data_IF_972541347666
#
_entry.id   IF_972541347666
#
_cell.length_a   1.000
_cell.length_b   1.000
_cell.length_c   1.000
_cell.angle_alpha   90.00
_cell.angle_beta   90.00
_cell.angle_gamma   90.00
#
_symmetry.space_group_name_H-M   'P 1'
#
loop_
_entity.id
_entity.type
_entity.pdbx_description
1 polymer ?
#
# COMPACT_ATOMS: atom_id res chain seq x y z
N UNK A 1 -11.75 -40.16 -2.24
CA UNK A 1 -12.49 -39.05 -1.34
C UNK A 1 -10.92 -38.42 -0.69
N UNK A 2 -9.95 -39.15 0.07
CA UNK A 2 -8.75 -38.77 0.65
C UNK A 2 -8.24 -37.40 -0.46
N UNK A 3 -7.86 -38.28 -1.59
CA UNK A 3 -6.90 -37.28 -2.63
C UNK A 3 -7.47 -36.07 -3.13
N UNK A 4 -8.99 -35.88 -3.24
CA UNK A 4 -9.88 -34.69 -3.77
C UNK A 4 -9.50 -33.51 -2.52
N UNK A 5 -9.56 -33.80 -1.45
CA UNK A 5 -9.44 -32.63 0.18
C UNK A 5 -7.99 -32.23 -0.49
N UNK A 6 -6.96 -32.51 0.01
CA UNK A 6 -5.70 -31.84 -0.95
C UNK A 6 -5.93 -30.77 -1.68
N UNK A 7 -6.01 -31.26 -3.17
CA UNK A 7 -6.31 -30.33 -4.16
C UNK A 7 -7.31 -29.33 -4.04
N UNK A 8 -8.42 -29.59 -3.88
CA UNK A 8 -9.27 -28.93 -3.13
C UNK A 8 -8.80 -27.40 -2.12
N UNK A 9 -7.84 -27.74 -1.26
CA UNK A 9 -7.46 -26.93 -0.14
C UNK A 9 -6.65 -26.66 -0.98
N UNK A 10 -5.71 -27.05 -1.78
CA UNK A 10 -4.53 -25.83 -2.72
C UNK A 10 -4.49 -25.05 -4.06
N UNK A 11 -6.43 -25.32 -4.30
CA UNK A 11 -7.25 -24.58 -5.17
C UNK A 11 -7.84 -23.40 -4.04
N UNK A 12 -7.98 -23.68 -3.06
CA UNK A 12 -8.83 -22.56 -2.26
C UNK A 12 -7.37 -21.55 -1.97
N UNK A 13 -6.49 -22.00 -1.66
CA UNK A 13 -5.15 -21.23 -1.02
C UNK A 13 -4.79 -20.35 -2.56
N UNK A 14 -4.79 -20.99 -3.79
CA UNK A 14 -4.83 -20.19 -4.80
C UNK A 14 -5.53 -19.14 -5.07
N UNK A 15 -7.19 -19.30 -5.08
CA UNK A 15 -7.62 -18.14 -5.13
C UNK A 15 -7.65 -17.27 -4.00
N UNK A 16 -7.36 -17.22 -2.81
CA UNK A 16 -7.24 -16.77 -2.02
C UNK A 16 -6.00 -15.80 -2.03
N UNK A 17 -5.25 -15.73 -2.10
CA UNK A 17 -4.13 -15.63 -3.37
C UNK A 17 -3.92 -14.84 -4.13
N UNK A 18 -4.97 -14.80 -4.92
CA UNK A 18 -5.02 -13.91 -6.03
C UNK A 18 -5.75 -12.70 -5.91
N UNK A 19 -7.36 -13.43 -4.78
CA UNK A 19 -8.00 -12.32 -4.18
C UNK A 19 -7.11 -10.99 -3.21
N UNK A 20 -6.20 -11.70 -2.36
CA UNK A 20 -4.97 -10.60 -1.99
C UNK A 20 -4.47 -9.89 -2.96
N UNK A 21 -3.77 -10.07 -3.70
CA UNK A 21 -2.54 -9.96 -4.88
C UNK A 21 -3.89 -8.39 -5.80
N UNK A 22 -5.15 -9.09 -6.23
CA UNK A 22 -6.30 -7.92 -6.65
C UNK A 22 -6.22 -7.11 -5.62
N UNK A 23 -6.61 -6.80 -4.55
CA UNK A 23 -7.07 -6.04 -3.50
C UNK A 23 -5.66 -4.87 -3.12
N UNK A 24 -4.38 -5.61 -3.34
CA UNK A 24 -3.18 -4.67 -2.69
C UNK A 24 -3.21 -4.54 -4.07
N UNK A 25 -3.31 -4.55 -5.58
CA UNK A 25 -2.98 -3.67 -6.28
C UNK A 25 -4.13 -2.81 -6.84
N UNK A 26 -5.38 -2.70 -6.28
CA UNK A 26 -6.47 -2.14 -6.40
C UNK A 26 -6.17 -1.30 -5.36
N UNK A 27 -5.61 -0.77 -4.34
CA UNK A 27 -5.31 -0.21 -3.31
C UNK A 27 -4.04 0.80 -3.78
N UNK A 28 -2.95 -0.10 -4.76
CA UNK A 28 -1.72 0.22 -4.87
C UNK A 28 -2.03 1.39 -6.18
N UNK A 29 -3.35 0.90 -6.97
CA UNK A 29 -3.68 1.98 -8.04
C UNK A 29 -4.25 2.95 -7.48
N UNK A 30 -4.97 2.91 -7.04
CA UNK A 30 -5.84 4.26 -6.01
C UNK A 30 -5.15 4.67 -4.99
N UNK A 31 -4.15 4.69 -4.49
CA UNK A 31 -3.17 5.04 -4.12
C UNK A 31 -2.37 6.26 -4.47
N UNK A 32 -1.52 5.63 -5.61
CA UNK A 32 -0.79 6.24 -6.56
C UNK A 32 -1.76 7.76 -7.24
N UNK A 33 -2.86 7.29 -7.92
CA UNK A 33 -3.77 8.22 -8.65
C UNK A 33 -4.31 9.53 -7.41
N UNK A 34 -4.34 8.99 -6.08
CA UNK A 34 -4.25 9.96 -5.29
C UNK A 34 -3.50 11.26 -4.72
N UNK A 35 -2.02 10.87 -5.05
CA UNK A 35 -1.06 11.13 -4.96
C UNK A 35 -0.57 11.54 -5.83
N UNK A 36 -0.85 11.21 -7.00
CA UNK A 36 -0.41 11.83 -8.15
C UNK A 36 -1.14 13.18 -8.28
N UNK A 37 -2.67 13.29 -7.92
CA UNK A 37 -3.70 14.19 -8.44
C UNK A 37 -3.71 15.31 -7.06
N UNK A 38 -3.00 14.92 -5.85
CA UNK A 38 -2.51 15.80 -4.62
C UNK A 38 -1.50 16.31 -5.03
N UNK A 39 -0.47 16.20 -5.62
CA UNK A 39 0.84 16.61 -6.10
C UNK A 39 0.71 17.67 -7.54
N UNK A 40 -0.41 16.96 -8.32
CA UNK A 40 -0.58 17.96 -9.92
C UNK A 40 -1.73 19.63 -8.79
N UNK A 41 -2.41 19.45 -7.42
CA UNK A 41 -3.15 20.60 -6.86
C UNK A 41 -2.33 21.31 -5.93
N UNK A 42 -1.07 21.15 -5.83
CA UNK A 42 0.23 21.47 -4.65
C UNK A 42 -0.42 21.02 -3.32
N UNK A 43 -1.09 20.06 -3.26
CA UNK A 43 -1.37 19.87 -1.76
C UNK A 43 -0.48 19.22 -1.06
N UNK A 44 0.56 18.77 -1.35
CA UNK A 44 1.56 17.74 -0.83
C UNK A 44 2.84 19.25 -0.34
N UNK A 45 3.39 18.70 0.72
CA UNK A 45 4.46 19.29 1.31
C UNK A 45 5.91 19.06 1.02
N UNK A 46 6.60 19.72 0.20
CA UNK A 46 7.58 19.45 -0.17
C UNK A 46 8.65 20.07 0.79
N UNK A 47 9.73 18.69 1.00
CA UNK A 47 11.07 19.33 1.74
C UNK A 47 11.79 20.12 0.91
N UNK A 48 12.93 20.63 1.56
CA UNK A 48 13.79 21.43 0.99
C UNK A 48 14.90 20.74 -0.48
N UNK A 49 14.78 19.35 -0.18
CA UNK A 49 15.53 18.55 -1.26
C UNK A 49 14.70 17.95 -2.47
N UNK A 50 13.39 18.48 -2.63
CA UNK A 50 12.67 18.11 -2.86
C UNK A 50 12.10 16.41 -3.05
N UNK A 51 11.81 16.18 -1.82
CA UNK A 51 11.31 14.95 -1.21
C UNK A 51 9.43 14.98 -0.65
N UNK A 52 8.93 14.13 -0.32
CA UNK A 52 7.39 14.74 0.14
C UNK A 52 7.71 14.49 1.34
N UNK A 53 7.30 14.87 2.03
CA UNK A 53 6.95 15.49 3.86
C UNK A 53 5.52 14.89 3.94
N UNK A 54 5.15 13.93 5.65
CA UNK A 54 3.79 13.00 5.52
C UNK A 54 3.00 14.18 5.73
N UNK A 55 1.58 14.38 5.21
CA UNK A 55 1.01 15.41 5.44
C UNK A 55 0.52 15.50 7.27
N UNK A 56 0.11 16.60 6.92
CA UNK A 56 -0.52 17.29 8.45
C UNK A 56 -2.02 16.21 8.81
N UNK A 57 -2.83 16.06 9.60
CA UNK A 57 -3.80 15.44 9.94
C UNK A 57 -5.13 15.47 8.96
N UNK A 58 -5.44 16.54 8.87
CA UNK A 58 -6.25 16.99 7.67
C UNK A 58 -5.96 16.27 6.79
N UNK A 59 -5.03 16.64 5.84
CA UNK A 59 -4.66 16.07 4.62
C UNK A 59 -3.72 14.60 4.57
N UNK A 60 -3.74 14.16 5.51
CA UNK A 60 -3.78 12.62 5.63
C UNK A 60 -5.44 11.62 5.70
N UNK A 61 -6.22 12.74 6.66
CA UNK A 61 -7.41 11.92 6.63
C UNK A 61 -8.18 12.23 4.77
N UNK A 62 -7.66 13.07 5.05
CA UNK A 62 -8.83 13.68 3.39
C UNK A 62 -8.03 12.30 2.39
N UNK A 63 -6.66 12.44 2.20
CA UNK A 63 -6.17 11.13 1.22
C UNK A 63 -6.38 10.17 1.49
N UNK A 64 -6.08 9.52 2.90
CA UNK A 64 -6.89 8.51 3.20
C UNK A 64 -8.27 7.77 2.93
N UNK A 65 -8.84 8.72 3.24
CA UNK A 65 -10.43 8.71 2.60
C UNK A 65 -10.78 8.50 0.99
N UNK A 66 -9.63 9.21 0.19
CA UNK A 66 -9.86 8.92 -0.78
C UNK A 66 -9.51 7.83 -1.65
N UNK A 67 -8.51 7.01 -1.22
CA UNK A 67 -8.03 6.05 -1.43
C UNK A 67 -8.35 4.74 -1.06
N UNK A 68 -9.54 4.86 0.08
CA UNK A 68 -10.25 3.93 0.70
C UNK A 68 -12.12 3.75 -0.22
N UNK A 69 -11.92 5.00 -0.45
CA UNK A 69 -13.03 5.13 -1.76
C UNK A 69 -13.25 4.75 -3.55
N UNK A 70 -11.94 5.36 -3.61
CA UNK A 70 -11.09 4.16 -4.54
C UNK A 70 -10.71 3.39 -5.30
N UNK A 71 -10.16 2.55 -4.20
CA UNK A 71 -9.90 1.46 -3.98
C UNK A 71 -11.37 0.63 -3.74
N UNK A 72 -12.28 0.84 -3.30
CA UNK A 72 -13.50 0.22 -3.04
C UNK A 72 -13.24 -1.03 -2.02
N UNK A 73 -11.87 -0.97 -1.29
CA UNK A 73 -11.73 -1.79 0.03
C UNK A 73 -12.90 -1.74 1.02
N UNK A 74 -12.39 -2.50 1.66
CA UNK A 74 -13.16 -2.33 3.11
C UNK A 74 -12.55 -1.80 4.23
N UNK A 75 -12.96 -0.80 5.02
CA UNK A 75 -12.50 0.01 6.43
C UNK A 75 -11.41 -0.79 7.19
N UNK A 76 -11.50 -2.03 7.54
CA UNK A 76 -11.09 -3.29 8.20
C UNK A 76 -9.99 -3.37 7.70
N UNK A 77 -9.72 -3.61 6.32
CA UNK A 77 -8.10 -3.70 6.11
C UNK A 77 -7.24 -2.12 6.27
N UNK A 78 -6.25 -2.72 6.62
CA UNK A 78 -4.72 -2.10 7.05
C UNK A 78 -3.99 -1.69 6.06
N UNK A 79 -3.71 -0.87 5.75
CA UNK A 79 -2.57 -0.89 4.67
C UNK A 79 -1.74 0.55 5.44
N UNK A 80 -0.45 0.07 5.17
CA UNK A 80 0.68 2.18 4.91
C UNK A 80 1.43 1.91 3.71
N UNK A 81 2.11 3.45 3.53
CA UNK A 81 3.05 3.07 2.33
C UNK A 81 3.99 4.28 2.40
N UNK A 82 5.50 4.43 1.67
CA UNK A 82 5.90 5.31 1.56
C UNK A 82 6.39 5.56 0.06
N UNK A 83 6.37 6.87 0.10
CA UNK A 83 6.94 7.45 -1.51
C UNK A 83 8.48 7.24 -1.32
N UNK A 84 8.83 7.00 -2.86
CA UNK A 84 10.36 7.01 -3.23
C UNK A 84 10.95 8.53 -3.23
N UNK A 85 12.29 8.71 -2.61
CA UNK A 85 12.77 9.64 -2.54
C UNK A 85 12.59 10.27 -4.09
N UNK A 86 13.60 11.25 -4.17
CA UNK A 86 13.60 12.16 -5.58
C UNK A 86 15.00 11.73 -6.19
N UNK A 87 15.28 10.62 -6.68
CA UNK A 87 16.03 9.70 -7.39
C UNK A 87 16.54 10.27 -9.04
N UNK A 88 17.21 10.08 -9.72
CA UNK A 88 17.44 10.20 -11.04
C UNK A 88 16.47 8.66 -11.91
N UNK A 89 16.19 7.69 -10.85
CA UNK A 89 15.71 6.78 -11.91
C UNK A 89 14.46 6.35 -11.33
N UNK A 90 13.89 7.46 -10.29
CA UNK A 90 13.10 7.09 -9.92
C UNK A 90 11.72 8.67 -9.87
N UNK A 91 10.50 8.64 -10.72
CA UNK A 91 9.64 10.13 -10.39
C UNK A 91 9.56 10.14 -8.86
N UNK A 92 9.27 11.63 -8.38
CA UNK A 92 8.88 12.24 -7.46
C UNK A 92 7.58 11.94 -7.28
N UNK A 93 7.06 11.24 -5.54
CA UNK A 93 5.72 10.90 -5.51
C UNK A 93 5.34 9.29 -5.99
N UNK A 94 6.34 8.63 -6.25
CA UNK A 94 5.91 7.16 -6.57
C UNK A 94 5.95 6.32 -5.31
N UNK A 95 4.99 5.23 -5.46
CA UNK A 95 5.08 4.91 -3.96
C UNK A 95 6.38 3.86 -4.33
N UNK A 96 7.02 3.92 -3.29
CA UNK A 96 8.73 2.73 -2.90
C UNK A 96 7.83 1.79 -2.03
N UNK A 97 7.30 1.46 -1.17
CA UNK A 97 6.39 0.18 -0.41
C UNK A 97 5.63 0.70 -0.14
N UNK A 98 4.71 -0.15 -0.50
CA UNK A 98 3.21 -0.85 0.15
C UNK A 98 3.22 -1.66 0.74
N UNK A 99 2.15 -2.05 2.18
CA UNK A 99 2.10 -2.95 2.78
C UNK A 99 0.90 -2.96 2.93
N UNK A 100 -0.09 -4.21 2.80
CA UNK A 100 -1.24 -4.83 2.88
C UNK A 100 -1.78 -5.69 3.69
N UNK A 101 -2.35 -6.05 4.29
CA UNK A 101 -3.13 -6.78 5.17
C UNK A 101 -4.69 -6.66 5.41
N UNK A 102 -5.45 -7.72 5.15
CA UNK A 102 -7.11 -7.83 5.06
C UNK A 102 -7.71 -8.52 6.48
N UNK A 103 -6.39 -8.48 7.49
CA UNK A 103 -6.83 -8.87 8.81
C UNK A 103 -6.45 -10.84 8.76
N UNK A 104 -6.19 -11.37 7.70
CA UNK A 104 -5.81 -12.63 7.67
C UNK A 104 -4.54 -12.74 6.51
N UNK A 105 -4.56 -12.05 5.83
CA UNK A 105 -2.76 -12.71 4.88
C UNK A 105 -2.38 -11.07 4.56
N UNK A 106 -1.25 -11.20 4.61
CA UNK A 106 -0.61 -9.63 4.08
C UNK A 106 0.66 -9.79 3.03
N UNK A 107 0.71 -8.78 2.15
CA UNK A 107 1.89 -8.71 0.61
C UNK A 107 2.40 -7.60 0.96
N UNK A 108 3.32 -7.54 0.76
CA UNK A 108 4.40 -6.28 0.23
C UNK A 108 4.66 -6.02 -0.86
N UNK A 109 4.51 -4.29 -1.27
CA UNK A 109 5.00 -4.53 -2.57
C UNK A 109 6.54 -3.50 -2.40
N UNK A 110 7.67 -3.77 -3.06
CA UNK A 110 8.97 -2.82 -2.61
C UNK A 110 9.55 -2.81 -3.73
N UNK A 111 9.67 -1.10 -4.29
CA UNK A 111 10.77 -0.83 -5.59
C UNK A 111 12.58 -1.58 -4.98
N UNK A 112 12.56 -2.08 -6.00
CA UNK A 112 14.20 -2.27 -5.66
C UNK A 112 15.16 -1.17 -6.31
N UNK A 113 15.80 -0.55 -6.33
CA UNK A 113 16.26 0.42 -7.42
C UNK A 113 17.63 -0.26 -7.89
N UNK A 114 17.48 -0.36 -9.70
CA UNK A 114 18.58 -1.02 -10.09
C UNK A 114 18.94 -2.49 -10.58
N UNK A 115 17.95 -3.40 -9.74
CA UNK A 115 17.55 -4.50 -9.46
C UNK A 115 16.45 -5.04 -10.41
N UNK A 116 16.22 -6.07 -11.19
CA UNK A 116 15.20 -6.62 -12.03
C UNK A 116 14.65 -7.21 -11.07
N UNK A 117 13.53 -7.54 -10.34
CA UNK A 117 12.91 -7.98 -9.60
C UNK A 117 12.95 -9.86 -9.86
N UNK A 118 14.18 -10.24 -9.94
CA UNK A 118 14.20 -11.79 -10.05
C UNK A 118 13.41 -12.82 -9.19
N UNK A 119 12.25 -12.91 -9.04
CA UNK A 119 11.76 -13.77 -8.59
C UNK A 119 10.37 -13.13 -7.74
N UNK A 120 9.94 -12.35 -8.05
CA UNK A 120 8.56 -11.70 -8.23
C UNK A 120 7.88 -10.35 -9.51
N UNK A 121 7.61 -10.36 -10.54
CA UNK A 121 7.25 -9.64 -11.44
C UNK A 121 6.14 -8.64 -11.07
N UNK A 122 6.53 -7.50 -10.92
CA UNK A 122 6.13 -6.03 -9.92
C UNK A 122 6.65 -5.79 -8.69
N UNK A 123 7.59 -6.59 -7.94
CA UNK A 123 8.49 -6.33 -7.09
C UNK A 123 7.41 -6.16 -5.64
N UNK A 124 6.37 -7.78 -5.68
CA UNK A 124 5.41 -7.91 -4.57
C UNK A 124 5.79 -9.08 -4.02
N UNK A 125 5.98 -9.12 -2.81
CA UNK A 125 6.30 -10.24 -1.69
C UNK A 125 5.16 -11.67 -1.90
N UNK A 126 5.13 -13.09 -2.02
CA UNK A 126 4.43 -13.61 -1.56
C UNK A 126 3.29 -13.52 -0.34
N UNK A 127 2.51 -13.83 -0.91
CA UNK A 127 1.19 -13.30 0.41
C UNK A 127 1.54 -14.64 1.17
N UNK A 128 1.37 -14.04 2.99
CA UNK A 128 1.66 -14.41 3.80
C UNK A 128 0.29 -14.23 4.90
N UNK A 129 0.21 -15.53 5.74
CA UNK A 129 -0.84 -15.16 6.46
C UNK A 129 -0.09 -14.06 8.19
N UNK A 130 -1.44 -13.65 8.21
CA UNK A 130 -1.06 -12.18 9.15
C UNK A 130 -2.03 -11.90 9.59
N UNK A 131 -2.57 -11.41 11.04
CA UNK A 131 -3.74 -10.78 11.48
C UNK A 131 -3.61 -9.31 11.50
N UNK A 132 -2.72 -8.61 10.98
CA UNK A 132 -2.07 -7.14 11.17
C UNK A 132 -0.93 -6.94 10.24
N UNK A 133 -0.31 -5.26 10.05
CA UNK A 133 0.66 -5.12 9.67
C UNK A 133 1.74 -4.96 10.41
N UNK A 134 3.03 -5.49 10.08
CA UNK A 134 4.32 -5.73 10.82
C UNK A 134 4.59 -3.73 11.36
N UNK A 135 5.04 -4.06 11.92
CA UNK A 135 6.59 -2.55 12.24
C UNK A 135 6.48 -2.01 11.18
N UNK A 136 6.64 -0.86 11.22
CA UNK A 136 7.40 -0.16 9.78
C UNK A 136 8.89 0.14 10.31
N UNK A 137 9.34 -0.10 9.09
CA UNK A 137 10.91 0.00 9.44
C UNK A 137 11.94 0.88 9.35
N UNK A 138 12.78 1.93 10.16
CA UNK A 138 13.53 2.58 9.10
C UNK A 138 14.40 2.45 8.09
N UNK A 139 14.45 0.85 7.93
CA UNK A 139 14.96 1.15 6.31
C UNK A 139 13.83 0.85 5.28
N UNK A 140 12.48 0.96 5.73
CA UNK A 140 11.41 1.10 4.91
C UNK A 140 11.24 2.68 4.43
N UNK A 141 12.10 3.42 5.05
CA UNK A 141 11.93 5.08 4.32
C UNK A 141 10.90 5.61 5.36
N UNK A 142 10.35 7.00 5.36
CA UNK A 142 10.02 7.98 5.73
C UNK A 142 7.99 7.21 5.53
N UNK A 143 7.89 7.06 6.72
CA UNK A 143 5.92 6.45 6.16
C UNK A 143 4.98 7.62 5.94
N UNK A 144 4.73 7.83 4.92
CA UNK A 144 3.91 8.69 4.10
C UNK A 144 2.78 8.70 4.93
N UNK A 145 1.78 7.56 4.51
CA UNK A 145 0.24 7.23 4.45
C UNK A 145 -0.18 6.07 5.32
N UNK A 146 -1.03 6.33 5.77
CA UNK A 146 -1.53 4.66 6.28
C UNK A 146 -3.73 4.74 6.63
N UNK A 147 -3.46 3.08 6.49
CA UNK A 147 -5.53 3.35 6.88
C UNK A 147 -5.59 4.24 8.20
N UNK A 148 -4.83 3.89 9.27
CA UNK A 148 -5.53 4.54 10.42
C UNK A 148 -5.72 6.13 10.53
N UNK A 149 -5.06 7.00 9.14
CA UNK A 149 -5.11 8.12 9.34
C UNK A 149 -6.85 8.60 9.03
N UNK A 150 -7.28 7.69 8.28
CA UNK A 150 -8.70 7.47 8.42
C UNK A 150 -9.74 7.46 9.18
N UNK A 151 -10.23 8.20 9.74
CA UNK A 151 -11.13 8.53 11.50
C UNK A 151 -12.42 9.27 11.01
N UNK A 152 -13.58 7.97 10.57
CA UNK A 152 -14.47 8.87 10.44
C UNK A 152 -15.71 9.07 11.49
N UNK A 153 -15.51 8.28 12.14
CA UNK A 153 -15.92 8.51 13.90
C UNK A 153 -15.92 9.77 14.43
N UNK A 154 -14.68 10.16 14.36
CA UNK A 154 -14.38 11.23 15.32
C UNK A 154 -13.29 12.73 14.66
N UNK A 155 -13.66 12.83 13.12
CA UNK A 155 -13.09 13.60 12.37
C UNK A 155 -14.36 14.70 12.38
N UNK A 156 -14.28 15.86 12.72
CA UNK A 156 -14.55 16.92 12.67
C UNK A 156 -14.01 18.38 11.92
N UNK A 157 -14.01 18.22 10.62
CA UNK A 157 -13.19 18.91 10.20
C UNK A 157 -13.57 20.56 10.72
#
# INVERSE_FOLDING_TARGET
AALLVPSLTGYIDKAVEKRIMLQARSLMTAAQATIDEAYAKGELPIDNNGGFEPPNVDTAHKLAKQIIELSELDTQCQWQFSLAEADADFPTGKIAILQFCNGEHYIVYRITPGRPARRNPAGWSRVQKATGLPTWSHRDGLLFLKSSDYKPDTYHP
#
